data_IF_534430081496
#
_entry.id   IF_534430081496
#
_cell.length_a   1.000
_cell.length_b   1.000
_cell.length_c   1.000
_cell.angle_alpha   90.00
_cell.angle_beta   90.00
_cell.angle_gamma   90.00
#
_symmetry.space_group_name_H-M   'P 1'
#
loop_
_entity.id
_entity.type
_entity.pdbx_description
1 polymer ?
#
# COMPACT_ATOMS: atom_id res chain seq x y z
N UNK A 1 -4.20 -14.02 19.00
CA UNK A 1 -2.85 -14.73 19.23
C UNK A 1 -2.49 -14.63 20.81
N UNK A 2 -2.82 -15.56 21.14
CA UNK A 2 -1.95 -16.40 22.62
C UNK A 2 -0.87 -15.67 22.33
N UNK A 3 -0.70 -15.04 24.04
CA UNK A 3 0.71 -14.42 23.98
C UNK A 3 1.72 -15.23 24.96
N UNK A 4 1.97 -16.72 24.09
CA UNK A 4 2.39 -17.67 24.26
C UNK A 4 3.82 -17.21 24.80
N UNK A 5 4.41 -16.51 24.50
CA UNK A 5 5.96 -15.97 24.35
C UNK A 5 5.90 -15.28 25.36
N UNK A 6 5.01 -13.84 25.90
CA UNK A 6 4.97 -13.14 27.09
C UNK A 6 4.66 -14.52 28.18
N UNK A 7 3.60 -15.14 28.03
CA UNK A 7 3.90 -16.28 29.47
C UNK A 7 4.97 -16.88 29.82
N UNK A 8 5.66 -17.66 28.56
CA UNK A 8 6.68 -18.08 28.77
C UNK A 8 7.90 -17.75 29.66
N UNK A 9 8.18 -16.22 28.99
CA UNK A 9 9.00 -15.21 29.82
C UNK A 9 8.76 -14.73 31.15
N UNK A 10 7.86 -14.91 31.60
CA UNK A 10 6.92 -14.95 32.94
C UNK A 10 7.42 -15.86 33.91
N UNK A 11 7.29 -17.34 32.93
CA UNK A 11 7.15 -18.64 34.11
C UNK A 11 8.71 -18.44 33.86
N UNK A 12 9.85 -18.11 32.98
CA UNK A 12 11.12 -18.13 33.05
C UNK A 12 12.14 -17.78 34.60
N UNK A 13 11.27 -16.61 34.27
CA UNK A 13 11.99 -15.54 35.29
C UNK A 13 11.58 -15.56 36.47
N UNK A 14 10.69 -16.61 37.43
CA UNK A 14 9.57 -16.98 38.35
C UNK A 14 9.16 -15.54 39.22
N UNK A 15 8.66 -14.59 38.41
CA UNK A 15 7.72 -13.50 38.94
C UNK A 15 6.47 -13.90 39.39
N UNK A 16 5.69 -14.21 40.17
CA UNK A 16 4.50 -13.63 40.26
C UNK A 16 4.23 -12.25 40.59
N UNK A 17 4.10 -11.55 38.92
CA UNK A 17 3.79 -10.30 39.09
C UNK A 17 1.83 -10.35 39.59
N UNK A 18 1.76 -9.64 40.20
CA UNK A 18 0.64 -8.90 40.64
C UNK A 18 0.28 -8.01 39.26
N UNK A 19 -0.50 -8.50 38.47
CA UNK A 19 -0.55 -7.64 37.44
C UNK A 19 -1.49 -6.51 38.39
N UNK A 20 -1.00 -4.94 37.93
CA UNK A 20 -1.51 -4.15 38.37
C UNK A 20 -2.75 -4.29 37.57
N UNK A 21 -4.03 -3.96 38.39
CA UNK A 21 -5.79 -3.66 38.10
C UNK A 21 -5.37 -2.73 36.38
N UNK A 22 -5.62 -3.79 34.97
CA UNK A 22 -5.56 -2.99 34.18
C UNK A 22 -6.37 -1.95 33.78
N UNK A 23 -5.91 -0.31 33.91
CA UNK A 23 -6.85 0.30 33.49
C UNK A 23 -7.56 0.28 32.19
N UNK A 24 -8.50 0.24 31.82
CA UNK A 24 -9.08 -0.05 30.72
C UNK A 24 -8.40 0.98 29.49
N UNK A 25 -7.91 0.26 28.66
CA UNK A 25 -7.19 0.71 27.69
C UNK A 25 -8.07 1.89 27.39
N UNK A 26 -7.14 3.38 26.58
CA UNK A 26 -7.71 4.34 26.29
C UNK A 26 -8.78 4.13 24.55
N UNK A 27 -9.48 4.25 24.24
CA UNK A 27 -9.85 4.36 23.06
C UNK A 27 -9.02 5.01 21.60
N UNK A 28 -8.22 3.75 21.55
CA UNK A 28 -7.39 4.40 20.56
C UNK A 28 -8.04 4.76 18.69
N UNK A 29 -7.36 5.59 18.44
CA UNK A 29 -8.43 6.11 17.00
C UNK A 29 -8.31 5.05 16.16
N UNK A 30 -8.78 5.01 15.23
CA UNK A 30 -9.14 3.72 13.50
C UNK A 30 -8.12 3.69 12.96
N UNK A 31 -7.47 5.26 13.01
CA UNK A 31 -6.10 5.59 12.33
C UNK A 31 -4.84 6.26 13.18
N UNK A 32 -3.67 6.22 12.73
CA UNK A 32 -2.60 6.92 12.70
C UNK A 32 -1.43 6.96 12.06
N UNK A 33 -0.96 8.48 11.69
CA UNK A 33 0.55 8.52 11.28
C UNK A 33 1.12 9.04 11.91
N UNK A 34 2.12 8.52 11.33
CA UNK A 34 3.83 8.44 12.15
C UNK A 34 4.46 9.13 11.18
N UNK A 35 4.50 10.56 10.94
CA UNK A 35 5.28 11.24 10.04
C UNK A 35 6.76 10.88 9.47
N UNK A 36 7.45 11.06 11.01
CA UNK A 36 8.92 11.01 10.48
C UNK A 36 9.41 9.08 10.04
N UNK A 37 8.60 8.50 10.42
CA UNK A 37 9.06 7.43 10.09
C UNK A 37 8.12 7.13 9.16
N UNK A 38 7.44 7.62 7.89
CA UNK A 38 6.73 7.87 7.19
C UNK A 38 5.44 6.82 7.06
N UNK A 39 4.95 6.30 7.90
CA UNK A 39 3.99 5.00 8.00
C UNK A 39 2.86 5.69 8.33
N UNK A 40 1.60 5.20 7.67
CA UNK A 40 -0.03 5.19 8.42
C UNK A 40 -0.47 3.66 8.53
N UNK A 41 -1.27 3.46 9.72
CA UNK A 41 -2.52 2.72 10.24
C UNK A 41 -3.54 3.05 9.58
N UNK A 42 -4.83 2.44 8.51
CA UNK A 42 -5.72 1.94 8.94
C UNK A 42 -7.03 1.38 9.16
N UNK A 43 -8.11 1.39 10.13
CA UNK A 43 -8.38 0.41 10.53
C UNK A 43 -10.11 0.76 10.01
N UNK A 44 -11.31 -0.42 9.89
CA UNK A 44 -12.44 -0.43 9.69
C UNK A 44 -13.13 -0.68 11.14
N UNK A 45 -12.50 -1.43 12.02
CA UNK A 45 -13.02 -1.64 13.17
C UNK A 45 -11.50 -2.81 14.12
N UNK A 46 -10.79 -1.61 14.84
CA UNK A 46 -9.91 -1.88 15.46
C UNK A 46 -10.20 -2.81 16.55
N UNK A 47 -11.23 -2.36 17.35
CA UNK A 47 -11.78 -3.61 18.58
C UNK A 47 -12.23 -4.76 18.49
N UNK A 48 -12.45 -4.91 17.05
CA UNK A 48 -12.89 -6.76 16.55
C UNK A 48 -12.12 -6.38 15.52
N UNK A 49 -11.10 -7.65 15.68
CA UNK A 49 -10.09 -8.19 14.91
C UNK A 49 -11.22 -9.16 13.62
N UNK A 50 -12.15 -9.62 13.77
CA UNK A 50 -13.05 -10.42 13.24
C UNK A 50 -13.98 -9.50 11.99
N UNK A 51 -14.10 -8.31 12.04
CA UNK A 51 -14.61 -7.21 11.39
C UNK A 51 -13.70 -6.97 10.83
N UNK A 52 -12.46 -6.51 11.15
CA UNK A 52 -11.70 -5.59 11.36
C UNK A 52 -10.78 -5.74 9.30
N UNK A 53 -10.99 -4.63 8.65
CA UNK A 53 -9.84 -4.44 7.26
C UNK A 53 -8.83 -3.59 7.91
N UNK A 54 -7.77 -4.01 7.99
CA UNK A 54 -6.49 -2.84 8.13
C UNK A 54 -5.45 -2.84 7.02
N UNK A 55 -5.35 -1.80 6.79
CA UNK A 55 -4.18 -0.86 6.11
C UNK A 55 -3.48 -0.67 6.53
N UNK A 56 -1.93 -0.67 6.59
CA UNK A 56 -0.61 0.05 6.49
C UNK A 56 -0.38 0.30 5.22
N UNK A 57 0.32 1.67 4.79
CA UNK A 57 1.06 2.24 4.04
C UNK A 57 2.26 2.80 4.83
N UNK A 58 3.20 2.91 3.54
CA UNK A 58 4.88 3.34 3.62
C UNK A 58 5.09 4.40 3.05
N UNK A 59 5.69 5.63 3.16
CA UNK A 59 6.69 6.76 2.07
C UNK A 59 7.08 6.32 3.56
N UNK A 60 8.67 6.49 3.74
CA UNK A 60 9.44 6.97 4.35
C UNK A 60 10.66 8.16 3.88
N UNK A 61 10.65 9.35 5.26
CA UNK A 61 11.42 10.31 5.04
C UNK A 61 12.27 10.38 4.60
N UNK A 62 13.34 8.78 5.24
CA UNK A 62 14.15 8.40 4.61
C UNK A 62 14.40 6.82 3.65
N UNK A 63 15.33 6.62 3.25
CA UNK A 63 15.43 5.86 2.33
C UNK A 63 15.56 4.87 2.70
N UNK A 64 16.01 3.44 1.49
CA UNK A 64 16.33 2.11 1.98
C UNK A 64 18.17 2.35 2.12
N UNK A 65 18.05 1.71 3.59
CA UNK A 65 19.54 1.32 4.25
C UNK A 65 19.24 -0.13 5.19
N UNK A 66 20.45 -0.51 5.15
CA UNK A 66 20.49 -1.79 6.39
C UNK A 66 19.66 -2.72 5.89
N UNK A 67 18.76 -2.90 6.78
CA UNK A 67 17.60 -3.60 7.23
C UNK A 67 16.08 -2.88 6.60
N UNK A 68 15.89 -1.48 6.00
CA UNK A 68 14.70 -1.09 5.65
C UNK A 68 14.58 -1.40 3.75
N UNK A 69 13.89 -1.34 3.32
CA UNK A 69 13.32 -1.67 2.05
C UNK A 69 12.77 -0.74 0.96
N UNK A 70 13.09 -0.69 -0.29
CA UNK A 70 12.91 0.39 -1.05
C UNK A 70 11.48 0.46 -1.60
N UNK A 71 10.67 0.86 -0.52
CA UNK A 71 9.41 0.52 -1.04
C UNK A 71 8.48 1.72 -0.13
N UNK A 72 8.83 3.01 -1.12
CA UNK A 72 8.01 4.08 -0.56
C UNK A 72 6.61 3.83 -1.16
N UNK A 73 5.26 4.50 -1.00
CA UNK A 73 4.05 4.57 -2.13
C UNK A 73 3.88 3.40 -1.85
N UNK A 74 3.92 2.10 -0.47
CA UNK A 74 3.50 0.85 -1.04
C UNK A 74 2.56 0.83 0.28
N UNK A 75 1.44 -0.36 0.21
CA UNK A 75 0.68 -0.67 1.39
C UNK A 75 0.58 -2.44 1.52
N UNK A 76 -0.09 -2.86 2.72
CA UNK A 76 -0.54 -3.89 2.79
C UNK A 76 -1.81 -3.84 3.24
N UNK A 77 -2.55 -5.27 2.89
CA UNK A 77 -4.05 -5.42 3.84
C UNK A 77 -4.30 -6.61 4.44
N UNK A 78 -4.79 -6.42 5.40
CA UNK A 78 -4.87 -7.24 5.84
C UNK A 78 -6.43 -7.46 6.72
N UNK A 79 -7.51 -8.13 6.65
CA UNK A 79 -8.89 -8.59 6.70
C UNK A 79 -8.65 -10.09 8.09
N UNK A 80 -9.72 -9.62 8.72
CA UNK A 80 -9.92 -10.35 10.13
C UNK A 80 -8.42 -11.13 10.73
N UNK A 81 -7.23 -10.22 11.02
CA UNK A 81 -6.52 -10.99 11.25
C UNK A 81 -5.28 -11.62 10.20
N UNK A 82 -6.09 -12.13 8.77
CA UNK A 82 -5.23 -12.98 7.90
C UNK A 82 -4.55 -11.78 6.68
N UNK A 83 -3.42 -11.74 6.22
CA UNK A 83 -2.96 -10.98 5.18
C UNK A 83 -3.82 -11.34 4.30
N UNK A 84 -4.20 -10.45 3.99
CA UNK A 84 -4.55 -11.01 1.86
C UNK A 84 -3.51 -10.29 1.04
N UNK A 85 -3.49 -8.58 0.92
CA UNK A 85 -2.45 -8.27 -0.58
C UNK A 85 -1.20 -7.97 0.67
N UNK A 86 0.00 -8.53 0.65
CA UNK A 86 1.21 -8.24 1.38
C UNK A 86 2.33 -8.50 0.59
N UNK A 87 3.71 -7.54 0.68
CA UNK A 87 4.54 -7.62 0.24
C UNK A 87 5.73 -8.84 0.27
N UNK A 88 6.18 -9.65 -0.45
CA UNK A 88 6.98 -10.37 -0.56
C UNK A 88 8.12 -10.54 0.83
N UNK A 89 8.65 -11.58 1.11
CA UNK A 89 9.90 -11.50 1.97
C UNK A 89 9.48 -12.32 3.49
N UNK A 90 8.84 -13.47 3.38
CA UNK A 90 9.22 -14.01 4.41
C UNK A 90 10.47 -15.27 5.12
N UNK A 91 11.36 -15.44 3.76
CA UNK A 91 12.00 -16.20 3.95
C UNK A 91 13.31 -15.80 4.55
N UNK A 92 14.26 -16.29 5.39
CA UNK A 92 14.95 -15.50 6.62
C UNK A 92 16.05 -14.96 6.44
N UNK A 93 16.85 -15.05 5.38
CA UNK A 93 18.43 -14.73 5.31
C UNK A 93 18.42 -13.68 4.19
N UNK A 94 19.24 -12.02 5.32
CA UNK A 94 19.12 -10.91 4.74
C UNK A 94 20.37 -10.88 3.63
N UNK A 95 21.39 -12.07 3.56
CA UNK A 95 22.22 -11.68 2.45
C UNK A 95 21.78 -12.66 1.20
N UNK A 96 20.98 -13.73 1.18
CA UNK A 96 20.45 -14.14 -0.04
C UNK A 96 20.29 -13.42 -0.82
N UNK A 97 20.98 -13.75 -2.13
CA UNK A 97 20.79 -13.44 -3.48
C UNK A 97 19.48 -12.72 -3.87
N UNK A 98 17.97 -13.69 -3.97
CA UNK A 98 16.65 -13.28 -3.55
C UNK A 98 16.15 -12.36 -2.91
N UNK A 99 16.37 -12.05 -1.58
CA UNK A 99 16.37 -11.25 -0.70
C UNK A 99 16.81 -9.46 -1.19
N UNK A 100 18.12 -9.75 -1.53
CA UNK A 100 18.61 -8.22 -2.55
C UNK A 100 18.09 -8.45 -3.65
N UNK A 101 17.41 -9.10 -4.43
CA UNK A 101 17.11 -9.08 -6.19
C UNK A 101 15.96 -8.57 -5.88
N UNK A 102 15.13 -8.89 -4.65
CA UNK A 102 13.52 -9.01 -4.36
C UNK A 102 13.20 -8.62 -3.48
N UNK A 103 13.19 -9.25 -2.22
CA UNK A 103 12.49 -8.77 -0.82
C UNK A 103 12.75 -7.38 -0.21
N UNK A 104 14.02 -6.63 -0.63
CA UNK A 104 14.46 -5.31 0.11
C UNK A 104 14.51 -4.73 -1.40
N UNK A 105 13.91 -5.13 -2.66
CA UNK A 105 13.36 -4.10 -3.95
C UNK A 105 11.74 -3.72 -3.80
N UNK A 106 11.12 -3.16 -4.88
CA UNK A 106 10.43 -2.51 -5.18
C UNK A 106 9.72 -3.58 -5.89
N UNK A 107 10.10 -4.49 -6.21
CA UNK A 107 9.80 -5.49 -7.05
C UNK A 107 9.15 -6.66 -6.02
N UNK A 108 9.65 -6.56 -4.87
CA UNK A 108 8.43 -7.69 -3.70
C UNK A 108 7.45 -6.49 -3.05
N UNK A 109 7.28 -5.32 -3.60
CA UNK A 109 6.08 -4.50 -2.70
C UNK A 109 5.30 -4.30 -3.63
N UNK A 110 3.72 -3.81 -3.18
CA UNK A 110 2.93 -3.29 -3.58
C UNK A 110 3.24 -1.59 -4.10
N UNK A 111 4.11 -1.74 -4.93
CA UNK A 111 4.21 -0.30 -5.05
C UNK A 111 4.28 -0.03 -7.24
N UNK A 112 5.18 0.62 -7.42
CA UNK A 112 5.45 1.01 -8.79
C UNK A 112 6.77 0.83 -9.28
N UNK A 113 7.10 0.22 -10.67
CA UNK A 113 8.20 -0.08 -11.24
C UNK A 113 8.32 1.24 -12.27
N UNK A 114 9.25 1.45 -13.54
CA UNK A 114 9.67 2.57 -13.73
C UNK A 114 10.44 1.59 -14.44
N UNK A 115 9.81 1.36 -16.38
CA UNK A 115 11.21 0.28 -17.15
C UNK A 115 11.47 -0.92 -16.37
N UNK A 116 10.60 -1.24 -15.56
CA UNK A 116 10.84 -2.72 -14.72
C UNK A 116 11.88 -2.75 -13.81
N UNK A 117 12.00 -1.15 -13.36
CA UNK A 117 13.10 -1.04 -12.29
C UNK A 117 12.08 -0.65 -11.25
N UNK A 118 13.06 -0.58 -10.23
CA UNK A 118 11.89 -0.38 -8.67
C UNK A 118 13.11 0.94 -7.83
N UNK A 119 12.82 1.22 -7.14
CA UNK A 119 13.41 2.43 -6.46
C UNK A 119 14.88 2.19 -6.17
N UNK A 120 15.77 2.80 -5.84
CA UNK A 120 17.06 2.85 -5.77
C UNK A 120 17.38 2.33 -4.26
N UNK A 121 18.07 1.45 -4.10
CA UNK A 121 18.52 1.36 -2.91
C UNK A 121 19.58 2.25 -2.39
N UNK A 122 18.71 3.24 -1.99
CA UNK A 122 19.70 4.73 -1.20
C UNK A 122 19.18 4.97 -0.06
N UNK A 123 19.51 5.53 0.76
CA UNK A 123 19.30 6.05 1.89
C UNK A 123 18.74 8.06 1.55
N UNK A 124 19.06 7.98 0.36
CA UNK A 124 18.70 9.59 -0.36
C UNK A 124 17.52 9.77 -1.11
N UNK A 125 17.51 7.75 -1.48
CA UNK A 125 15.96 7.79 -2.19
C UNK A 125 14.73 7.53 -1.44
N UNK A 126 13.73 8.89 -0.95
CA UNK A 126 12.91 8.63 0.06
C UNK A 126 11.75 9.44 -0.32
N UNK A 127 10.17 9.10 0.42
CA UNK A 127 9.32 9.54 -0.20
C UNK A 127 8.76 10.25 1.40
N UNK A 128 7.74 10.75 1.43
CA UNK A 128 6.84 10.74 2.56
C UNK A 128 5.00 10.81 2.66
N UNK A 129 4.68 11.12 3.93
CA UNK A 129 3.06 11.60 3.70
C UNK A 129 2.58 12.65 3.69
N UNK A 130 2.16 13.39 3.00
CA UNK A 130 1.87 14.84 3.18
C UNK A 130 0.93 15.19 3.85
N UNK A 131 -0.46 13.94 3.96
CA UNK A 131 -2.12 14.01 4.25
C UNK A 131 -2.39 12.98 5.00
N UNK A 132 -2.98 13.77 5.89
CA UNK A 132 -4.22 12.37 6.79
C UNK A 132 -5.61 12.53 7.34
N UNK A 133 -6.44 12.38 7.18
CA UNK A 133 -7.76 12.63 7.01
C UNK A 133 -8.02 10.96 8.11
N UNK A 134 -8.79 11.63 9.28
CA UNK A 134 -9.14 10.12 9.74
C UNK A 134 -10.60 10.49 10.00
N UNK A 135 -11.52 10.12 9.31
CA UNK A 135 -12.85 10.15 9.36
C UNK A 135 -13.90 8.96 10.12
N UNK A 136 -15.26 9.03 10.21
CA UNK A 136 -15.55 8.02 11.13
C UNK A 136 -16.23 7.16 9.66
N UNK A 137 -16.54 7.40 8.85
CA UNK A 137 -16.87 6.42 7.80
C UNK A 137 -15.80 6.43 6.50
N UNK A 138 -15.06 7.05 6.50
CA UNK A 138 -13.37 6.97 5.86
C UNK A 138 -12.38 7.82 6.35
N UNK A 139 -11.37 7.31 5.70
CA UNK A 139 -9.73 7.45 6.13
C UNK A 139 -8.39 7.89 4.83
N UNK A 140 -8.60 8.94 5.46
CA UNK A 140 -7.57 9.25 3.92
C UNK A 140 -6.00 9.34 4.16
N UNK A 141 -4.88 8.75 3.45
CA UNK A 141 -3.63 9.13 3.18
C UNK A 141 -3.21 9.56 1.89
N UNK A 142 -2.70 10.19 1.95
CA UNK A 142 -1.65 10.62 0.64
C UNK A 142 -0.12 10.13 0.88
N UNK A 143 0.62 9.54 0.12
CA UNK A 143 1.71 9.52 -0.14
C UNK A 143 2.53 10.20 -1.22
N UNK A 144 3.67 10.59 -1.22
CA UNK A 144 4.81 11.28 -1.84
C UNK A 144 5.40 10.49 -2.62
N UNK A 145 6.41 9.89 -3.20
CA UNK A 145 7.38 9.32 -3.55
C UNK A 145 8.16 9.36 -4.97
N UNK A 146 7.81 11.16 -5.15
CA UNK A 146 8.53 11.58 -6.18
C UNK A 146 10.49 11.58 -6.36
N UNK A 147 10.58 11.55 -5.02
CA UNK A 147 11.90 11.42 -4.95
C UNK A 147 12.57 10.19 -4.28
N UNK A 148 12.00 9.31 -4.47
CA UNK A 148 12.07 7.92 -3.83
C UNK A 148 12.69 7.02 -5.46
N UNK A 149 12.81 7.92 -6.45
CA UNK A 149 13.49 7.17 -8.08
C UNK A 149 14.43 7.71 -8.08
N UNK A 150 15.10 8.30 -7.14
CA UNK A 150 16.08 9.47 -7.31
C UNK A 150 17.72 8.74 -6.15
N UNK A 151 18.75 8.32 -6.91
CA UNK A 151 19.78 7.86 -5.45
C UNK A 151 20.40 9.47 -5.07
N UNK A 152 20.44 9.43 -4.34
CA UNK A 152 21.42 10.49 -4.10
C UNK A 152 22.98 10.89 -3.34
N UNK A 153 23.07 9.74 -2.28
CA UNK A 153 24.32 9.45 -1.45
C UNK A 153 25.37 7.79 -1.87
N UNK A 154 24.60 7.40 -3.00
CA UNK A 154 25.47 5.79 -3.39
C UNK A 154 25.28 6.09 -5.31
N UNK A 155 26.59 6.02 -5.25
CA UNK A 155 26.42 6.26 -7.12
C UNK A 155 26.38 4.30 -7.20
N UNK A 156 25.81 4.78 -8.76
CA UNK A 156 25.02 3.30 -9.15
C UNK A 156 26.17 1.89 -8.84
N UNK A 157 27.46 2.56 -8.82
CA UNK A 157 28.90 1.45 -8.79
C UNK A 157 29.06 0.93 -7.69
N UNK A 158 28.45 1.40 -6.43
CA UNK A 158 28.66 1.15 -4.96
C UNK A 158 27.26 0.64 -3.78
N UNK A 159 26.11 0.32 -5.44
CA UNK A 159 25.23 0.36 -4.87
C UNK A 159 24.87 -1.39 -5.41
N UNK A 160 24.46 -2.69 -4.24
CA UNK A 160 24.02 -3.92 -5.36
C UNK A 160 23.11 -3.78 -6.06
N UNK A 161 22.12 -2.86 -6.28
CA UNK A 161 20.79 -3.01 -6.83
C UNK A 161 20.51 -3.34 -8.43
N UNK A 162 21.97 -2.57 -8.78
CA UNK A 162 22.09 -2.35 -10.33
C UNK A 162 20.96 -1.10 -10.41
N UNK A 163 20.28 -0.10 -9.96
CA UNK A 163 19.33 0.63 -10.05
C UNK A 163 20.28 1.47 -10.63
N UNK A 164 19.50 2.72 -11.50
CA UNK A 164 19.63 3.91 -12.02
C UNK A 164 19.92 5.00 -10.95
N UNK A 165 20.79 5.79 -11.06
CA UNK A 165 20.66 7.03 -9.85
C UNK A 165 19.73 7.39 -10.59
N UNK A 166 18.97 8.01 -11.75
CA UNK A 166 17.79 8.78 -11.87
C UNK A 166 16.98 7.88 -12.61
N UNK A 167 15.78 7.36 -12.26
CA UNK A 167 14.75 6.67 -12.69
C UNK A 167 13.96 8.05 -14.09
N UNK A 168 14.00 9.11 -13.70
CA UNK A 168 13.41 9.87 -14.26
C UNK A 168 11.89 10.60 -13.81
N UNK A 169 11.31 10.21 -12.49
CA UNK A 169 10.84 10.24 -12.25
C UNK A 169 10.59 11.72 -11.77
N UNK A 170 9.62 12.31 -12.03
CA UNK A 170 9.03 13.92 -11.80
C UNK A 170 8.17 14.19 -10.75
N UNK A 171 7.10 13.46 -10.56
CA UNK A 171 5.78 13.07 -9.73
C UNK A 171 5.73 11.72 -9.84
N UNK A 172 5.17 11.69 -8.52
CA UNK A 172 4.45 10.38 -7.75
C UNK A 172 3.95 10.14 -6.87
N UNK A 173 2.45 10.59 -7.18
CA UNK A 173 1.44 10.62 -5.25
C UNK A 173 0.54 9.64 -5.80
N UNK A 174 0.75 9.28 -4.52
CA UNK A 174 -0.75 7.91 -4.72
C UNK A 174 -1.95 8.21 -3.15
N UNK A 175 -2.77 8.02 -3.53
CA UNK A 175 -3.99 8.18 -2.56
C UNK A 175 -4.45 7.34 -2.05
N UNK A 176 -4.60 6.87 -0.66
CA UNK A 176 -4.88 6.06 -0.06
C UNK A 176 -6.11 6.22 0.36
N UNK A 177 -7.62 5.20 0.05
CA UNK A 177 -9.01 5.87 0.64
C UNK A 177 -9.66 4.53 1.52
N UNK A 178 -9.57 4.38 2.88
CA UNK A 178 -10.30 3.06 3.25
C UNK A 178 -11.69 3.59 3.57
N UNK A 179 -12.68 2.97 3.26
CA UNK A 179 -14.13 3.24 3.11
C UNK A 179 -14.45 2.17 4.04
N UNK A 180 -15.11 2.54 5.32
CA UNK A 180 -15.69 1.43 5.70
C UNK A 180 -16.82 0.55 5.80
N UNK A 181 -17.34 -0.34 5.88
CA UNK A 181 -16.51 -1.57 6.25
C UNK A 181 -15.48 -2.19 5.56
N UNK A 182 -15.51 -2.57 4.14
CA UNK A 182 -14.35 -3.24 3.95
C UNK A 182 -14.23 -2.59 2.51
N UNK A 183 -13.75 -1.57 1.98
CA UNK A 183 -13.32 -0.99 0.69
C UNK A 183 -12.16 -0.57 0.66
N UNK A 184 -11.25 -0.84 0.21
CA UNK A 184 -10.05 0.02 -0.27
C UNK A 184 -9.51 0.90 -1.48
N UNK A 185 -9.14 1.81 -1.98
CA UNK A 185 -8.84 2.63 -3.00
C UNK A 185 -7.57 3.41 -3.10
N UNK A 186 -6.67 2.82 -4.18
CA UNK A 186 -5.65 3.63 -4.42
C UNK A 186 -5.53 4.02 -5.72
N UNK A 187 -5.60 5.25 -5.92
CA UNK A 187 -5.28 6.17 -7.15
C UNK A 187 -3.89 6.72 -7.07
N UNK A 188 -3.59 6.49 -8.27
CA UNK A 188 -1.99 6.79 -8.45
C UNK A 188 -1.83 8.08 -9.60
N UNK A 189 -1.29 9.23 -9.18
CA UNK A 189 -0.36 10.19 -10.49
C UNK A 189 0.61 9.81 -10.50
N UNK A 190 1.15 9.75 -11.57
CA UNK A 190 2.88 10.01 -12.14
C UNK A 190 2.94 10.33 -13.40
N UNK A 191 4.55 11.31 -13.39
CA UNK A 191 5.02 11.58 -13.99
C UNK A 191 6.53 11.65 -14.59
N UNK A 192 6.94 11.02 -15.21
CA UNK A 192 8.49 11.38 -15.71
C UNK A 192 8.93 12.08 -16.69
N UNK A 193 10.32 11.91 -16.76
CA UNK A 193 10.84 13.19 -17.90
C UNK A 193 10.37 12.81 -19.10
N UNK A 194 10.75 11.18 -19.46
CA UNK A 194 10.58 10.83 -20.91
C UNK A 194 9.84 9.78 -21.15
N UNK A 195 8.86 8.91 -21.81
CA UNK A 195 8.37 8.02 -22.00
C UNK A 195 8.92 6.78 -21.54
N UNK A 196 7.90 6.32 -20.51
CA UNK A 196 8.98 5.18 -19.67
C UNK A 196 7.39 3.76 -19.25
N UNK A 197 7.75 3.06 -19.40
CA UNK A 197 7.12 1.66 -19.06
C UNK A 197 6.61 2.06 -17.38
N UNK A 198 5.29 2.19 -17.23
CA UNK A 198 4.20 2.01 -16.08
C UNK A 198 4.22 0.26 -15.48
N UNK A 199 4.55 -0.03 -14.01
CA UNK A 199 3.99 -1.34 -13.92
C UNK A 199 3.64 -0.82 -12.53
N UNK A 200 2.29 -1.37 -11.74
CA UNK A 200 2.02 -1.63 -10.82
C UNK A 200 1.68 -2.90 -10.53
N UNK A 201 2.19 -3.21 -9.19
CA UNK A 201 2.69 -4.49 -8.57
C UNK A 201 1.27 -4.62 -7.38
N UNK A 202 0.97 -6.15 -7.12
CA UNK A 202 0.68 -6.79 -5.86
C UNK A 202 1.04 -8.02 -5.59
N UNK A 203 1.33 -8.22 -4.63
CA UNK A 203 1.67 -9.67 -3.63
C UNK A 203 0.48 -10.54 -3.15
N UNK A 204 0.78 -11.71 -2.71
CA UNK A 204 0.25 -12.37 -2.12
C UNK A 204 0.59 -14.07 -1.98
N UNK A 205 0.24 -14.68 -0.84
CA UNK A 205 1.00 -15.89 -0.72
C UNK A 205 0.10 -17.12 -1.18
N UNK A 206 -0.96 -16.72 -0.23
CA UNK A 206 -2.20 -17.87 -0.82
C UNK A 206 -2.56 -18.13 -2.64
N UNK A 207 -2.13 -17.58 -3.48
CA UNK A 207 -2.51 -17.36 -4.88
C UNK A 207 -3.52 -16.21 -5.60
N UNK A 208 -3.22 -15.48 -6.79
CA UNK A 208 -3.77 -14.98 -7.12
C UNK A 208 -4.56 -15.28 -8.42
N UNK A 209 -6.02 -15.19 -8.73
CA UNK A 209 -6.68 -15.55 -10.01
C UNK A 209 -6.96 -14.23 -10.60
N UNK A 210 -6.45 -14.02 -11.73
CA UNK A 210 -6.80 -13.52 -12.82
C UNK A 210 -7.79 -13.61 -13.39
N UNK A 211 -8.53 -12.82 -13.48
CA UNK A 211 -9.92 -12.60 -14.71
C UNK A 211 -9.48 -11.09 -15.77
N UNK A 212 -9.29 -11.60 -16.93
CA UNK A 212 -8.75 -10.54 -18.17
C UNK A 212 -9.95 -10.11 -18.70
N UNK A 213 -12.12 -10.40 -18.42
CA UNK A 213 -12.61 -10.10 -19.23
C UNK A 213 -12.89 -8.58 -18.41
N UNK A 214 -12.82 -9.22 -16.92
CA UNK A 214 -13.36 -8.15 -15.85
C UNK A 214 -12.23 -6.95 -15.45
N UNK A 215 -11.04 -7.28 -15.64
CA UNK A 215 -9.89 -6.41 -15.11
C UNK A 215 -10.01 -6.53 -14.11
N UNK A 216 -10.28 -8.24 -13.46
CA UNK A 216 -9.94 -8.61 -11.45
C UNK A 216 -9.15 -9.40 -11.22
N UNK A 217 -8.74 -8.85 -10.00
CA UNK A 217 -7.62 -10.07 -9.35
C UNK A 217 -8.12 -10.41 -8.23
N UNK A 218 -8.11 -11.82 -7.87
CA UNK A 218 -9.10 -12.16 -6.51
C UNK A 218 -7.92 -13.57 -6.00
N UNK A 219 -7.69 -13.11 -4.53
CA UNK A 219 -6.85 -14.12 -3.33
C UNK A 219 -8.06 -14.59 -2.55
N UNK A 220 -7.63 -15.36 -2.30
CA UNK A 220 -8.59 -16.35 -1.23
C UNK A 220 -7.83 -17.12 0.12
N UNK A 221 -8.12 -17.08 0.80
CA UNK A 221 -7.94 -17.50 2.54
C UNK A 221 -9.29 -18.33 2.80
N UNK A 222 -9.24 -19.41 2.84
CA UNK A 222 -10.09 -19.93 3.08
C UNK A 222 -11.54 -19.52 3.04
N UNK A 223 -12.12 -18.72 3.87
CA UNK A 223 -13.69 -18.26 3.75
C UNK A 223 -13.74 -16.81 3.67
N UNK A 224 -12.80 -16.25 3.32
CA UNK A 224 -11.78 -14.87 3.32
C UNK A 224 -11.15 -14.35 1.67
N UNK A 225 -11.69 -13.61 1.46
CA UNK A 225 -10.81 -13.00 0.32
C UNK A 225 -10.97 -11.81 0.19
N UNK A 226 -9.95 -11.22 -0.96
CA UNK A 226 -10.23 -9.81 -1.59
C UNK A 226 -9.94 -10.07 -3.42
N UNK A 227 -10.75 -8.89 -3.64
CA UNK A 227 -11.03 -8.82 -5.20
C UNK A 227 -10.43 -7.16 -5.29
N UNK A 228 -9.59 -7.11 -6.35
CA UNK A 228 -8.94 -5.99 -6.83
C UNK A 228 -9.57 -5.58 -8.22
N UNK A 229 -10.20 -4.83 -8.51
CA UNK A 229 -10.48 -4.01 -9.93
C UNK A 229 -9.77 -2.49 -10.20
N UNK A 230 -8.79 -3.19 -11.37
CA UNK A 230 -7.62 -2.05 -11.86
C UNK A 230 -8.01 -1.66 -12.97
N UNK A 231 -7.53 0.04 -12.73
CA UNK A 231 -8.13 0.50 -14.19
C UNK A 231 -7.10 1.50 -14.61
N UNK A 232 -6.64 1.58 -15.52
CA UNK A 232 -5.50 2.55 -16.49
C UNK A 232 -6.09 3.65 -17.06
N UNK A 233 -5.51 4.89 -16.96
CA UNK A 233 -5.65 6.11 -17.76
C UNK A 233 -4.87 6.12 -19.12
N UNK A 234 -3.91 4.96 -19.75
CA UNK A 234 -3.44 4.39 -20.68
C UNK A 234 -3.83 3.15 -20.53
N UNK A 235 -4.18 2.42 -21.88
CA UNK A 235 -3.96 1.13 -21.77
C UNK A 235 -2.95 -0.02 -21.51
N UNK A 236 -3.29 -0.89 -20.33
CA UNK A 236 -2.64 -1.91 -19.55
C UNK A 236 -2.53 -2.98 -20.09
N UNK A 237 -1.49 -3.88 -19.41
CA UNK A 237 -1.91 -5.61 -19.69
C UNK A 237 -1.49 -6.49 -18.61
N UNK A 238 -1.88 -7.57 -18.29
CA UNK A 238 -1.66 -8.17 -16.58
C UNK A 238 -1.05 -9.31 -16.95
N UNK A 239 0.25 -9.83 -15.66
CA UNK A 239 0.39 -10.83 -15.48
C UNK A 239 0.18 -11.65 -14.35
N UNK A 240 0.51 -12.66 -14.36
CA UNK A 240 0.13 -13.60 -12.45
C UNK A 240 1.25 -14.30 -12.64
N UNK A 241 2.00 -14.34 -11.54
CA UNK A 241 3.22 -15.66 -11.66
C UNK A 241 3.69 -16.07 -10.12
N UNK A 242 3.94 -17.08 -9.79
CA UNK A 242 4.67 -17.06 -8.49
C UNK A 242 6.40 -17.35 -9.17
N UNK A 243 6.92 -17.63 -10.35
CA UNK A 243 8.37 -17.86 -10.89
C UNK A 243 8.53 -16.23 -10.78
N UNK A 244 10.16 -16.41 -9.88
CA UNK A 244 11.35 -15.68 -10.13
C UNK A 244 12.34 -15.78 -11.14
N UNK A 245 12.93 -14.54 -11.27
CA UNK A 245 14.42 -14.51 -11.86
C UNK A 245 15.79 -15.12 -11.24
N UNK A 246 15.45 -14.85 -9.66
CA UNK A 246 16.10 -15.64 -8.97
C UNK A 246 15.47 -16.00 -8.01
N UNK A 247 15.86 -17.35 -7.44
CA UNK A 247 14.84 -18.32 -6.91
C UNK A 247 15.08 -18.06 -5.49
N UNK A 248 13.70 -17.97 -4.38
CA UNK A 248 14.41 -18.17 -3.15
C UNK A 248 14.72 -19.36 -2.85
N UNK A 249 15.82 -19.37 -2.25
CA UNK A 249 16.59 -20.50 -1.96
C UNK A 249 16.05 -20.43 -0.13
N UNK A 250 15.58 -21.81 0.38
CA UNK A 250 15.57 -22.11 1.70
C UNK A 250 17.28 -22.30 1.94
N UNK A 251 17.91 -21.35 3.21
CA UNK A 251 19.35 -21.73 3.40
C UNK A 251 18.73 -22.35 4.74
N UNK A 252 17.70 -22.22 5.51
CA UNK A 252 17.36 -22.45 7.19
C UNK A 252 16.43 -23.88 6.67
N UNK A 253 16.65 -25.07 6.54
CA UNK A 253 15.43 -26.30 6.63
C UNK A 253 14.78 -26.30 8.08
N UNK A 254 13.60 -25.47 7.94
CA UNK A 254 12.75 -25.64 9.27
C UNK A 254 12.05 -26.85 9.79
N UNK A 255 12.25 -27.76 10.16
CA UNK A 255 11.09 -28.46 10.52
C UNK A 255 9.84 -28.27 11.15
N UNK A 256 8.82 -28.70 11.81
CA UNK A 256 8.06 -28.57 12.26
C UNK A 256 8.15 -29.38 13.51
N UNK A 257 7.08 -29.38 14.82
CA UNK A 257 7.27 -30.18 15.49
C UNK A 257 7.56 -31.35 15.98
N UNK A 258 6.87 -32.17 14.45
CA UNK A 258 7.53 -33.60 14.11
C UNK A 258 8.72 -33.96 13.94
N UNK A 259 9.66 -32.78 13.21
CA UNK A 259 10.93 -33.24 12.65
C UNK A 259 10.48 -33.21 10.73
N UNK A 260 9.49 -32.73 10.48
CA UNK A 260 8.81 -32.95 8.86
C UNK A 260 10.07 -31.56 8.38
N UNK A 261 9.93 -31.52 7.36
CA UNK A 261 10.81 -30.16 6.58
C UNK A 261 9.70 -29.68 6.20
N UNK A 262 9.34 -27.80 6.56
CA UNK A 262 8.51 -27.15 6.27
C UNK A 262 8.93 -26.76 4.81
N UNK A 263 8.28 -26.76 4.09
CA UNK A 263 8.18 -26.47 2.56
C UNK A 263 7.28 -24.79 2.49
N UNK A 264 8.14 -24.08 1.93
CA UNK A 264 7.46 -22.61 1.36
C UNK A 264 7.62 -22.54 0.54
N UNK A 265 6.16 -21.75 0.11
CA UNK A 265 5.43 -21.88 -1.22
C UNK A 265 6.04 -20.37 -1.65
N UNK A 266 6.23 -20.48 -3.21
CA UNK A 266 6.64 -18.60 -3.64
C UNK A 266 5.08 -17.92 -3.60
N UNK A 267 5.80 -16.70 -2.95
CA UNK A 267 4.77 -15.68 -3.36
C UNK A 267 4.43 -15.62 -5.04
N UNK A 268 2.67 -15.29 -4.96
CA UNK A 268 2.19 -15.01 -5.76
C UNK A 268 2.70 -13.41 -6.03
N UNK A 269 2.98 -12.73 -7.23
CA UNK A 269 2.54 -11.56 -7.61
C UNK A 269 1.99 -11.16 -8.79
N UNK A 270 1.16 -10.12 -8.99
CA UNK A 270 0.60 -9.84 -10.24
C UNK A 270 1.21 -8.15 -10.44
N UNK A 271 1.49 -7.88 -11.78
CA UNK A 271 2.20 -6.76 -12.47
C UNK A 271 1.10 -6.64 -13.77
N UNK A 272 0.31 -4.92 -13.85
CA UNK A 272 -0.14 -4.88 -14.58
C UNK A 272 0.97 -3.54 -15.37
N UNK A 273 1.25 -3.61 -16.80
CA UNK A 273 2.25 -2.68 -17.33
C UNK A 273 1.74 -2.00 -18.44
N UNK A 274 1.87 -0.64 -18.44
CA UNK A 274 1.47 -0.02 -19.69
C UNK A 274 1.94 -0.80 -20.98
N UNK A 275 0.99 -1.08 -21.96
CA UNK A 275 1.31 -1.35 -23.57
C UNK A 275 2.34 -1.04 -24.45
N UNK A 276 2.33 0.49 -23.88
CA UNK A 276 3.10 1.30 -24.79
C UNK A 276 3.66 2.61 -23.48
N UNK A 277 5.26 2.83 -23.74
CA UNK A 277 5.63 4.09 -23.28
C UNK A 277 4.84 5.41 -22.86
N UNK A 278 4.75 5.91 -21.83
CA UNK A 278 4.11 7.01 -21.76
C UNK A 278 4.76 8.15 -20.36
N UNK A 279 4.72 9.45 -20.68
CA UNK A 279 5.30 10.28 -20.23
C UNK A 279 4.43 9.94 -18.72
N UNK A 280 3.38 10.25 -18.62
CA UNK A 280 2.28 10.54 -17.61
C UNK A 280 1.35 9.12 -17.17
N UNK A 281 1.14 8.68 -15.78
CA UNK A 281 0.01 7.47 -16.26
C UNK A 281 -0.85 7.90 -14.68
N UNK A 282 -1.75 7.11 -14.64
CA UNK A 282 -3.07 7.00 -13.83
C UNK A 282 -3.36 5.81 -13.66
N UNK A 283 -3.18 5.00 -12.35
CA UNK A 283 -4.13 3.60 -11.75
C UNK A 283 -5.09 4.31 -11.02
N UNK A 284 -6.47 3.50 -10.98
CA UNK A 284 -7.28 3.32 -10.05
C UNK A 284 -7.46 1.59 -10.04
N UNK A 285 -7.33 1.47 -8.14
CA UNK A 285 -7.41 0.54 -8.08
C UNK A 285 -8.64 0.41 -6.96
N UNK A 286 -9.44 -0.38 -6.97
CA UNK A 286 -10.51 -0.73 -6.39
C UNK A 286 -10.18 -1.88 -5.40
N UNK A 287 -10.20 -2.30 -4.13
CA UNK A 287 -10.18 -3.73 -3.63
C UNK A 287 -11.52 -3.91 -2.25
N UNK A 288 -12.17 -4.50 -2.58
CA UNK A 288 -12.66 -5.15 -1.75
C UNK A 288 -12.48 -6.11 -0.80
N UNK A 289 -12.92 -6.75 0.48
CA UNK A 289 -12.28 -7.46 1.18
C UNK A 289 -14.12 -8.06 1.74
N UNK A 290 -14.12 -9.72 1.72
CA UNK A 290 -15.34 -10.14 2.57
C UNK A 290 -15.03 -11.66 3.24
N UNK A 291 -15.66 -11.95 3.48
CA UNK A 291 -15.84 -13.35 3.96
C UNK A 291 -16.60 -14.26 4.15
N UNK A 292 -17.48 -14.00 3.00
CA UNK A 292 -18.27 -14.77 2.43
C UNK A 292 -18.00 -15.00 0.77
N UNK A 293 -16.45 -14.07 0.17
CA UNK A 293 -16.49 -14.36 -1.07
C UNK A 293 -17.20 -13.60 -2.33
N UNK A 294 -18.17 -13.07 -1.52
CA UNK A 294 -18.91 -12.09 -2.46
C UNK A 294 -18.50 -10.57 -2.49
N UNK A 295 -18.26 -10.19 -3.86
CA UNK A 295 -17.95 -8.46 -4.06
C UNK A 295 -19.09 -8.36 -4.86
N UNK A 296 -18.96 -6.98 -4.70
CA UNK A 296 -20.38 -6.07 -5.72
C UNK A 296 -18.88 -5.93 -6.59
N UNK A 297 -20.25 -5.38 -7.72
CA UNK A 297 -19.69 -5.38 -9.42
C UNK A 297 -19.18 -4.23 -9.20
N UNK A 298 -17.83 -3.71 -9.84
CA UNK A 298 -17.24 -2.26 -9.50
C UNK A 298 -17.60 -1.88 -11.35
N UNK A 299 -18.86 -0.83 -11.51
CA UNK A 299 -19.46 -0.70 -13.26
C UNK A 299 -18.62 1.00 -13.31
N UNK A 300 -18.28 0.58 -14.05
CA UNK A 300 -17.45 1.76 -15.25
C UNK A 300 -18.57 2.95 -15.66
N UNK A 301 -18.63 3.84 -15.10
CA UNK A 301 -20.10 4.86 -15.71
C UNK A 301 -19.51 6.12 -16.93
N UNK A 302 -19.87 5.85 -18.19
CA UNK A 302 -19.49 7.03 -19.06
C UNK A 302 -17.48 6.55 -19.41
N UNK A 303 -17.29 7.25 -20.39
CA UNK A 303 -15.96 7.28 -21.21
C UNK A 303 -15.62 7.65 -20.10
N UNK A 304 -14.60 7.03 -18.59
CA UNK A 304 -13.58 7.32 -18.65
C UNK A 304 -13.13 7.42 -16.87
N UNK A 305 -13.93 8.15 -16.39
CA UNK A 305 -13.77 9.25 -14.61
C UNK A 305 -15.07 8.58 -13.80
N UNK A 306 -16.00 8.27 -13.99
CA UNK A 306 -16.87 7.10 -12.86
C UNK A 306 -17.00 5.79 -12.40
N UNK A 307 -17.33 5.67 -11.36
CA UNK A 307 -17.09 4.55 -11.18
C UNK A 307 -18.02 4.23 -9.73
N UNK A 308 -18.75 2.95 -10.01
CA UNK A 308 -19.81 2.67 -8.53
C UNK A 308 -19.39 0.93 -8.22
N UNK A 309 -19.25 1.69 -6.94
CA UNK A 309 -19.06 -0.03 -5.96
C UNK A 309 -20.25 0.05 -4.49
N UNK A 310 -20.73 -0.77 -4.72
CA UNK A 310 -21.43 -1.17 -2.97
C UNK A 310 -22.04 0.26 -2.47
N UNK A 311 -22.90 1.34 -3.01
CA UNK A 311 -23.27 2.47 -2.63
C UNK A 311 -22.38 3.53 -2.76
N UNK A 312 -21.19 3.57 -3.22
CA UNK A 312 -20.31 4.81 -3.69
C UNK A 312 -20.09 4.69 -4.67
N UNK A 313 -20.17 6.24 -4.97
CA UNK A 313 -19.48 7.21 -6.67
C UNK A 313 -18.26 7.35 -6.21
N UNK A 314 -17.40 7.11 -7.04
CA UNK A 314 -16.24 7.38 -7.45
C UNK A 314 -15.97 8.12 -8.75
N UNK A 315 -15.48 9.18 -8.75
CA UNK A 315 -14.53 10.02 -9.70
C UNK A 315 -13.00 10.52 -9.51
N UNK A 316 -12.75 9.31 -10.37
CA UNK A 316 -11.04 9.45 -10.52
C UNK A 316 -10.87 10.14 -11.53
N UNK A 317 -10.14 11.30 -11.77
CA UNK A 317 -9.43 11.67 -12.89
C UNK A 317 -8.27 10.94 -13.62
N UNK A 318 -9.20 10.29 -14.67
CA UNK A 318 -8.43 9.05 -15.43
C UNK A 318 -7.51 10.34 -16.91
N UNK A 319 -7.54 10.82 -16.69
CA UNK A 319 -7.43 11.94 -18.04
C UNK A 319 -5.70 12.24 -17.42
N UNK A 320 -4.48 11.81 -18.37
CA UNK A 320 -3.67 12.36 -17.75
C UNK A 320 -2.56 13.23 -18.06
N UNK A 321 -3.87 14.14 -19.01
CA UNK A 321 -3.12 15.47 -19.67
C UNK A 321 -3.79 16.53 -18.89
N UNK A 322 -4.56 16.43 -17.71
CA UNK A 322 -5.65 16.84 -17.21
C UNK A 322 -4.72 16.72 -14.91
N UNK A 323 -4.88 18.14 -14.29
CA UNK A 323 -4.50 18.02 -13.33
C UNK A 323 -5.37 16.62 -12.05
N UNK A 324 -4.45 15.82 -11.58
CA UNK A 324 -5.45 15.01 -10.36
C UNK A 324 -6.18 15.83 -9.55
N UNK A 325 -7.44 14.30 -9.49
CA UNK A 325 -8.50 14.38 -8.81
C UNK A 325 -9.25 13.70 -8.61
N UNK A 326 -9.39 12.99 -7.48
CA UNK A 326 -10.46 12.04 -6.76
C UNK A 326 -11.63 12.46 -5.91
N UNK A 327 -12.67 12.44 -6.55
CA UNK A 327 -13.90 12.41 -5.56
C UNK A 327 -15.05 11.27 -4.74
N UNK A 328 -15.29 11.15 -3.95
CA UNK A 328 -15.74 9.78 -3.03
C UNK A 328 -16.83 10.25 -2.64
N UNK A 329 -18.30 9.84 -2.70
CA UNK A 329 -19.46 10.14 -2.09
C UNK A 329 -20.19 8.89 -2.12
N UNK A 330 -20.71 8.63 -0.86
CA UNK A 330 -22.03 7.89 -0.44
C UNK A 330 -23.32 8.08 -1.72
N UNK A 331 -23.81 7.08 -2.30
CA UNK A 331 -25.22 7.35 -2.55
C UNK A 331 -26.37 7.86 -1.77
N UNK A 332 -25.94 8.01 -0.13
CA UNK A 332 -27.14 8.57 0.61
C UNK A 332 -27.00 10.13 1.25
N UNK A 333 -26.17 10.22 0.43
CA UNK A 333 -25.47 11.70 0.44
C UNK A 333 -24.76 11.92 1.61
N UNK A 334 -24.28 11.36 2.37
CA UNK A 334 -23.81 11.79 3.73
C UNK A 334 -22.24 11.45 4.16
N UNK A 335 -21.72 11.08 3.09
CA UNK A 335 -20.33 11.49 2.99
C UNK A 335 -19.82 11.81 1.37
N UNK A 336 -18.83 12.93 1.46
CA UNK A 336 -18.76 13.65 0.57
C UNK A 336 -16.71 13.16 0.76
N UNK A 337 -15.79 12.97 0.13
CA UNK A 337 -14.40 13.07 0.07
C UNK A 337 -14.04 13.98 -1.12
N UNK A 338 -12.92 14.90 -1.53
CA UNK A 338 -12.56 15.07 -2.02
C UNK A 338 -10.90 15.85 -2.21
N UNK A 339 -10.24 15.11 -2.86
CA UNK A 339 -8.61 15.94 -2.94
C UNK A 339 -8.44 15.75 -4.38
N UNK A 340 -7.72 17.35 -4.43
CA UNK A 340 -6.82 18.00 -5.63
C UNK A 340 -5.14 17.53 -5.68
N UNK A 341 -5.04 17.64 -7.14
CA UNK A 341 -3.37 17.91 -7.03
C UNK A 341 -2.86 18.72 -7.89
N UNK A 342 -1.97 19.82 -7.61
CA UNK A 342 -1.64 21.02 -8.96
C UNK A 342 -2.08 22.18 -8.68
N UNK A 343 -1.83 23.33 -9.91
CA UNK A 343 -2.26 24.29 -9.67
C UNK A 343 -3.09 25.08 -8.80
N UNK A 344 -4.11 24.59 -8.93
CA UNK A 344 -5.74 25.36 -7.97
C UNK A 344 -5.88 24.63 -6.59
N UNK A 345 -4.55 24.21 -5.96
CA UNK A 345 -4.40 23.89 -4.21
C UNK A 345 -3.84 22.18 -4.49
N UNK A 346 -3.03 22.21 -3.35
CA UNK A 346 -2.78 20.90 -2.86
C UNK A 346 -3.41 20.76 -1.36
N UNK A 347 -4.89 20.26 -1.61
CA UNK A 347 -5.49 20.30 -0.43
C UNK A 347 -6.70 18.74 -0.30
N UNK A 348 -7.23 18.80 0.46
CA UNK A 348 -7.86 17.44 0.65
C UNK A 348 -8.94 17.62 1.84
N UNK A 349 -10.66 17.40 1.51
CA UNK A 349 -11.36 17.54 2.67
C UNK A 349 -12.24 16.26 2.47
N UNK A 350 -12.78 16.14 3.64
CA UNK A 350 -14.22 15.04 4.08
C UNK A 350 -15.13 15.67 4.43
N UNK A 351 -16.16 15.47 4.32
CA UNK A 351 -17.66 15.65 4.76
C UNK A 351 -18.62 15.01 4.93
N UNK A 352 -18.74 14.32 6.10
CA UNK A 352 -19.21 13.37 7.36
C UNK A 352 -20.26 13.85 7.66
N UNK A 353 -21.93 13.63 7.23
CA UNK A 353 -22.97 13.57 8.78
C UNK A 353 -22.64 12.67 9.41
N UNK A 354 -22.47 12.91 10.92
CA UNK A 354 -22.74 12.08 12.21
C UNK A 354 -23.26 12.94 13.04
N UNK A 355 -24.27 11.63 13.27
CA UNK A 355 -26.00 11.79 14.30
C UNK A 355 -26.32 13.35 13.24
N UNK A 356 -26.53 13.23 12.67
CA UNK A 356 -27.47 13.67 11.74
C UNK A 356 -26.32 15.51 12.08
N UNK A 357 -25.40 15.80 12.38
CA UNK A 357 -24.99 17.19 11.91
C UNK A 357 -23.79 16.77 11.15
N UNK A 358 -23.20 17.77 10.16
CA UNK A 358 -21.84 18.38 9.22
C UNK A 358 -20.69 18.06 9.74
N UNK A 359 -19.89 17.17 10.02
CA UNK A 359 -18.74 17.34 10.02
C UNK A 359 -17.31 17.51 8.97
N UNK A 360 -16.98 18.46 8.91
CA UNK A 360 -15.25 18.58 8.06
C UNK A 360 -14.49 18.69 8.70
N UNK A 361 -13.96 18.19 7.50
CA UNK A 361 -12.21 17.91 8.08
C UNK A 361 -11.19 18.24 6.95
N UNK A 362 -10.17 19.07 7.29
CA UNK A 362 -9.49 19.19 5.89
C UNK A 362 -7.90 18.78 6.47
N UNK A 363 -7.06 18.84 5.01
CA UNK A 363 -5.96 18.85 5.30
C UNK A 363 -5.21 19.59 4.00
N UNK A 364 -3.99 20.16 3.82
CA UNK A 364 -2.91 19.86 3.16
C UNK A 364 -1.36 19.82 2.89
N UNK A 365 -0.78 19.94 2.02
CA UNK A 365 0.61 19.36 2.16
C UNK A 365 1.47 19.96 3.12
N UNK A 366 2.19 18.88 3.93
CA UNK A 366 2.74 19.19 4.89
C UNK A 366 4.17 18.32 4.70
N UNK A 367 4.94 18.99 5.19
CA UNK A 367 6.39 18.15 5.08
C UNK A 367 6.90 17.45 6.44
N UNK A 368 7.35 16.10 6.57
CA UNK A 368 7.84 15.95 7.94
C UNK A 368 8.76 16.82 8.67
N UNK A 369 9.12 16.92 9.77
CA UNK A 369 10.03 17.57 10.61
C UNK A 369 11.39 17.50 9.97
N UNK A 370 11.97 16.13 9.81
CA UNK A 370 12.99 15.57 9.35
C UNK A 370 13.56 16.08 8.24
N UNK A 371 12.39 16.40 7.18
CA UNK A 371 12.73 16.79 5.71
C UNK A 371 12.84 17.99 6.38
N UNK A 372 12.48 18.94 7.02
CA UNK A 372 12.48 20.29 6.74
C UNK A 372 13.66 20.39 7.54
N UNK A 373 14.08 20.28 8.69
CA UNK A 373 15.66 19.77 9.58
C UNK A 373 16.62 19.45 8.11
N UNK A 374 16.75 18.76 7.51
CA UNK A 374 17.62 18.36 6.98
C UNK A 374 17.86 19.46 5.93
N UNK A 375 16.91 19.89 5.38
CA UNK A 375 17.18 21.20 4.33
C UNK A 375 17.76 22.26 5.02
N UNK A 376 17.73 22.49 6.38
CA UNK A 376 18.33 23.43 7.14
C UNK A 376 20.20 23.71 7.22
N UNK A 377 20.61 22.20 6.80
CA UNK A 377 21.61 22.10 7.44
C UNK A 377 22.51 21.77 6.27
#
# INVERSE_FOLDING_TARGET
>A
ADDLDYAWFRVSEGYEMQLPSLNPMPKLPSAAIFEDVGVAYMNTDRENIKKNLRVSVKSSPMGALAHTHAEHNTFNIAYQGKRLFYNSGYRPWMAAPHTLAWYKHTQGHNGILVDQQGQPYDAGAFGFLPRFINGEKLTYVLGDASHAYQAHELPAKNRKDNTPNDMGVKYFRRHYLLIKPNIFIVYDEMEAQKPVDWSWMIHNYHGLKLDHQNNTIETTYKDRGGRLSLFGGRPIDFTVTDQFKVEPKNFIQKTDAYGEILEYKNHWHFKSTTLKKQKKMRFLAIIQVSDDLNYEEVSRIEKGNKFEVAGWKITANMDVNTPGKILVESKSGDVKFISHTGKDGNTSKLFEKINGREVVKSAIDRLPKSIINASKR
#
